data_IF_531240107689
#
_entry.id   IF_531240107689
#
_cell.length_a   1.000
_cell.length_b   1.000
_cell.length_c   1.000
_cell.angle_alpha   90.00
_cell.angle_beta   90.00
_cell.angle_gamma   90.00
#
_symmetry.space_group_name_H-M   'P 1'
#
loop_
_entity.id
_entity.type
_entity.pdbx_description
1 polymer ?
#
# COMPACT_ATOMS: atom_id res chain seq x y z
N UNK A 1 21.58 13.92 -11.12
CA UNK A 1 22.01 12.41 -11.20
C UNK A 1 20.61 11.88 -11.32
N UNK A 2 20.15 11.06 -12.63
CA UNK A 2 18.86 9.90 -12.61
C UNK A 2 18.90 8.42 -12.15
N UNK A 3 18.22 7.83 -11.47
CA UNK A 3 18.18 6.47 -11.60
C UNK A 3 16.87 6.03 -12.40
N UNK A 4 17.33 4.71 -13.15
CA UNK A 4 16.40 3.43 -13.39
C UNK A 4 15.78 2.85 -12.38
N UNK A 5 14.57 2.99 -12.14
CA UNK A 5 13.80 1.94 -11.70
C UNK A 5 13.81 0.54 -12.20
N UNK A 6 14.23 -0.30 -11.83
CA UNK A 6 13.88 -1.81 -12.59
C UNK A 6 13.45 -2.78 -11.86
N UNK A 7 11.80 -3.41 -12.12
CA UNK A 7 10.89 -4.29 -11.45
C UNK A 7 12.34 -5.51 -12.00
N UNK A 8 12.32 -5.99 -10.65
CA UNK A 8 13.12 -7.55 -10.94
C UNK A 8 12.26 -8.62 -11.24
N UNK A 9 12.73 -9.65 -11.58
CA UNK A 9 11.92 -10.90 -12.28
C UNK A 9 12.36 -11.88 -10.86
N UNK A 10 11.91 -11.45 -9.37
CA UNK A 10 12.51 -11.98 -8.22
C UNK A 10 10.77 -12.96 -7.73
N UNK A 11 10.82 -13.66 -6.92
CA UNK A 11 9.92 -14.26 -6.04
C UNK A 11 8.91 -13.59 -5.90
N UNK A 12 9.59 -12.30 -5.06
CA UNK A 12 9.21 -10.79 -4.20
C UNK A 12 7.66 -9.86 -4.71
N UNK A 13 7.63 -9.90 -6.08
CA UNK A 13 6.85 -9.54 -7.11
C UNK A 13 5.54 -10.38 -6.96
N UNK A 14 5.89 -11.84 -7.03
CA UNK A 14 4.58 -12.06 -7.37
C UNK A 14 4.13 -12.86 -5.60
N UNK A 15 4.58 -12.63 -4.46
CA UNK A 15 4.25 -12.60 -3.04
C UNK A 15 3.59 -11.13 -3.35
N UNK A 16 3.86 -10.31 -3.55
CA UNK A 16 3.41 -8.72 -3.74
C UNK A 16 1.76 -8.91 -4.06
N UNK A 17 1.87 -9.53 -5.22
CA UNK A 17 0.95 -9.72 -6.24
C UNK A 17 -0.52 -10.87 -5.38
N UNK A 18 0.35 -11.66 -4.63
CA UNK A 18 -0.74 -12.59 -3.71
C UNK A 18 -1.24 -11.91 -2.52
N UNK A 19 -0.72 -10.72 -1.95
CA UNK A 19 -0.98 -10.71 -0.82
C UNK A 19 -1.86 -9.38 -0.90
N UNK A 20 -2.13 -8.67 -2.32
CA UNK A 20 -3.06 -7.82 -3.23
C UNK A 20 -4.46 -8.63 -2.77
N UNK A 21 -4.34 -9.98 -3.86
CA UNK A 21 -4.91 -11.02 -4.23
C UNK A 21 -5.69 -10.90 -2.52
N UNK A 22 -4.89 -11.49 -1.43
CA UNK A 22 -5.63 -12.13 -0.39
C UNK A 22 -6.18 -10.89 0.40
N UNK A 23 -5.66 -9.62 0.37
CA UNK A 23 -6.43 -8.31 0.95
C UNK A 23 -7.66 -8.18 0.20
N UNK A 24 -8.14 -8.16 -1.08
CA UNK A 24 -9.26 -8.59 -2.43
C UNK A 24 -10.59 -9.58 -1.25
N UNK A 25 -9.79 -10.94 -1.71
CA UNK A 25 -10.59 -11.94 -0.78
C UNK A 25 -11.05 -11.29 0.51
N UNK A 26 -10.39 -10.93 1.28
CA UNK A 26 -10.70 -10.56 2.77
C UNK A 26 -11.50 -9.60 3.02
N UNK A 27 -11.62 -7.85 1.82
CA UNK A 27 -12.59 -7.37 1.95
C UNK A 27 -14.13 -7.90 1.36
N UNK A 28 -13.89 -8.60 0.40
CA UNK A 28 -14.94 -9.31 -0.20
C UNK A 28 -15.64 -10.00 0.79
N UNK A 29 -15.07 -10.74 1.12
CA UNK A 29 -15.69 -11.75 2.22
C UNK A 29 -16.26 -10.66 3.55
N UNK A 30 -15.70 -9.53 3.98
CA UNK A 30 -16.65 -8.68 4.75
C UNK A 30 -17.59 -7.92 4.58
N UNK A 31 -17.29 -7.13 2.88
CA UNK A 31 -18.59 -6.19 2.80
C UNK A 31 -19.38 -6.94 1.85
N UNK A 32 -19.20 -7.48 1.08
CA UNK A 32 -20.18 -8.92 -0.04
C UNK A 32 -22.00 -8.99 1.24
N UNK A 33 -21.55 -9.49 2.10
CA UNK A 33 -22.84 -10.26 2.96
C UNK A 33 -23.54 -9.11 3.13
N UNK A 34 -22.97 -7.77 3.09
CA UNK A 34 -23.85 -6.62 4.32
C UNK A 34 -23.39 -5.61 3.10
N UNK A 35 -23.49 -5.86 1.67
CA UNK A 35 -23.33 -4.52 1.17
C UNK A 35 -24.67 -3.81 1.05
N UNK A 36 -26.04 -4.16 1.16
CA UNK A 36 -27.00 -3.62 1.00
C UNK A 36 -27.64 -2.93 2.21
N UNK A 37 -26.62 -3.02 3.30
CA UNK A 37 -27.08 -2.71 4.83
C UNK A 37 -25.33 -1.56 4.95
N UNK A 38 -24.65 -0.92 4.12
CA UNK A 38 -23.93 -0.38 4.55
C UNK A 38 -24.01 1.23 3.45
N UNK A 39 -23.77 2.08 4.20
CA UNK A 39 -23.77 3.20 3.01
C UNK A 39 -22.95 3.67 2.01
N UNK A 40 -23.29 3.88 1.14
CA UNK A 40 -22.80 3.72 -0.08
C UNK A 40 -20.96 4.67 -0.34
N UNK A 41 -21.07 5.38 0.69
CA UNK A 41 -19.72 6.34 0.55
C UNK A 41 -18.88 5.41 1.31
N UNK A 42 -19.42 4.70 2.40
CA UNK A 42 -17.88 3.91 3.37
C UNK A 42 -18.39 2.84 2.39
N UNK A 43 -19.25 2.39 1.64
CA UNK A 43 -18.64 1.39 0.50
C UNK A 43 -17.52 1.64 -0.53
N UNK A 44 -17.82 2.83 -0.83
CA UNK A 44 -16.74 3.46 -2.44
C UNK A 44 -15.47 3.67 -1.39
N UNK A 45 -15.48 4.20 -0.39
CA UNK A 45 -14.07 4.25 0.58
C UNK A 45 -13.61 3.10 1.21
N UNK A 46 -13.93 2.27 1.44
CA UNK A 46 -13.35 0.88 2.27
C UNK A 46 -13.68 -0.18 1.62
N UNK A 47 -14.19 -0.08 0.47
CA UNK A 47 -14.62 -1.64 -0.56
C UNK A 47 -13.60 -1.11 -1.89
N UNK A 48 -14.26 -0.61 -2.69
CA UNK A 48 -14.66 -0.24 -3.72
C UNK A 48 -12.81 0.27 -4.04
N UNK A 49 -12.50 1.54 -3.35
CA UNK A 49 -10.78 2.32 -3.69
C UNK A 49 -10.25 1.05 -3.28
N UNK A 50 -10.19 0.24 -1.76
CA UNK A 50 -8.96 -0.50 -1.73
C UNK A 50 -8.67 -1.97 -3.06
N UNK A 51 -10.19 -1.71 -3.23
CA UNK A 51 -10.26 -3.07 -4.60
C UNK A 51 -9.31 -2.32 -5.71
N UNK A 52 -9.82 -1.04 -6.35
CA UNK A 52 -9.14 -0.75 -7.11
C UNK A 52 -7.70 -0.51 -7.35
N UNK A 53 -7.35 -0.06 -6.06
CA UNK A 53 -5.69 0.16 -5.80
C UNK A 53 -4.78 -1.09 -5.92
N UNK A 54 -5.66 -2.60 -4.92
CA UNK A 54 -5.15 -3.60 -4.97
C UNK A 54 -4.99 -4.34 -6.43
N UNK A 55 -6.01 -3.77 -7.68
CA UNK A 55 -5.90 -4.49 -8.92
C UNK A 55 -5.07 -3.91 -9.74
N UNK A 56 -4.89 -2.44 -9.66
CA UNK A 56 -3.97 -1.73 -10.43
C UNK A 56 -2.59 -1.79 -10.09
N UNK A 57 -2.71 -1.93 -8.35
CA UNK A 57 -0.62 -2.69 -8.40
C UNK A 57 -0.30 -4.04 -8.60
N UNK A 58 -1.40 -4.94 -8.12
CA UNK A 58 -1.30 -6.27 -8.97
C UNK A 58 -1.05 -6.25 -10.78
N UNK A 59 -2.00 -6.09 -11.22
CA UNK A 59 -1.81 -5.44 -12.69
C UNK A 59 -0.25 -5.07 -13.08
N UNK A 60 0.06 -3.86 -12.56
CA UNK A 60 1.27 -3.03 -12.61
C UNK A 60 2.68 -3.85 -12.76
N UNK A 61 2.65 -4.73 -11.35
CA UNK A 61 3.81 -5.80 -11.15
C UNK A 61 3.37 -6.77 -12.02
N UNK A 62 2.60 -7.64 -12.49
CA UNK A 62 2.77 -8.58 -13.54
C UNK A 62 3.38 -8.17 -14.84
N UNK A 63 2.58 -6.71 -15.42
CA UNK A 63 2.51 -6.39 -16.28
C UNK A 63 4.36 -6.76 -16.89
N UNK A 64 4.92 -6.57 -18.52
CA UNK A 64 5.48 -7.23 -18.94
C UNK A 64 6.67 -6.09 -18.89
N UNK A 65 7.74 -6.48 -17.63
CA UNK A 65 9.37 -5.73 -17.78
C UNK A 65 8.83 -4.86 -16.93
N UNK A 66 8.56 -4.78 -16.02
CA UNK A 66 8.33 -3.07 -15.31
C UNK A 66 8.05 -1.59 -15.94
N UNK A 67 7.12 -1.89 -17.03
CA UNK A 67 7.09 -0.71 -18.18
C UNK A 67 5.67 0.07 -17.85
N UNK A 68 4.99 -0.25 -16.81
CA UNK A 68 3.79 -0.01 -16.05
C UNK A 68 4.03 0.15 -14.75
N UNK A 69 5.15 0.06 -14.35
CA UNK A 69 5.52 0.43 -12.86
C UNK A 69 5.48 1.82 -12.27
N UNK A 70 4.93 2.78 -13.14
CA UNK A 70 4.47 3.87 -12.92
C UNK A 70 3.37 4.08 -12.61
N UNK A 71 2.15 2.92 -13.19
CA UNK A 71 0.84 2.75 -13.21
C UNK A 71 1.06 2.08 -11.38
N UNK A 72 1.91 1.79 -10.61
CA UNK A 72 1.52 2.03 -9.11
C UNK A 72 1.57 3.09 -8.37
N UNK A 73 2.31 4.25 -8.71
CA UNK A 73 1.94 5.37 -8.19
C UNK A 73 0.10 5.35 -8.20
N UNK A 74 -0.22 5.58 -9.28
CA UNK A 74 -1.63 5.37 -9.01
C UNK A 74 -2.65 4.15 -8.22
N UNK A 75 -2.31 3.57 -8.26
CA UNK A 75 -2.47 2.56 -6.79
C UNK A 75 -2.10 3.32 -5.83
N UNK A 76 -1.50 3.07 -5.20
CA UNK A 76 -0.42 3.79 -3.98
C UNK A 76 -1.20 5.10 -3.86
N UNK A 77 -1.47 5.99 -4.72
CA UNK A 77 -2.69 7.47 -4.39
C UNK A 77 -3.88 6.80 -3.88
N UNK A 78 -4.37 6.29 -4.60
CA UNK A 78 -5.87 5.40 -4.24
C UNK A 78 -5.76 4.92 -2.30
N UNK A 79 -4.94 3.89 -2.15
CA UNK A 79 -4.22 3.27 -1.35
C UNK A 79 -4.30 5.00 0.12
N UNK A 80 -3.07 6.02 -0.55
CA UNK A 80 -3.15 7.08 0.19
C UNK A 80 -4.56 7.65 0.49
N UNK A 81 -5.23 7.70 -0.54
CA UNK A 81 -6.78 8.26 -0.37
C UNK A 81 -7.31 7.29 0.92
N UNK A 82 -7.39 6.09 0.52
CA UNK A 82 -8.01 5.35 1.30
C UNK A 82 -7.70 5.81 3.03
N UNK A 83 -6.48 5.43 3.63
CA UNK A 83 -5.84 5.74 4.28
C UNK A 83 -5.91 7.08 4.83
N UNK A 84 -5.97 8.15 4.32
CA UNK A 84 -6.21 9.52 4.70
C UNK A 84 -7.97 9.23 4.92
N UNK A 85 -8.58 8.79 4.82
CA UNK A 85 -10.47 9.03 5.23
C UNK A 85 -10.11 8.14 6.30
N UNK A 86 -9.71 6.75 6.46
CA UNK A 86 -9.62 6.37 7.46
C UNK A 86 -9.29 6.60 9.09
N UNK A 87 -7.99 7.59 8.82
CA UNK A 87 -7.50 8.08 9.59
C UNK A 87 -8.45 9.28 10.26
N UNK A 88 -9.52 10.00 9.61
CA UNK A 88 -10.87 10.85 10.07
C UNK A 88 -11.38 9.99 11.24
N UNK A 89 -11.20 8.68 11.35
CA UNK A 89 -12.01 7.86 12.21
C UNK A 89 -11.17 7.55 13.93
N UNK A 90 -9.96 8.54 13.73
CA UNK A 90 -9.22 8.20 14.95
C UNK A 90 -9.58 9.14 15.92
N UNK A 91 -9.67 8.68 17.50
CA UNK A 91 -10.16 9.49 18.89
C UNK A 91 -9.15 10.86 18.78
N UNK A 92 -8.37 11.10 18.29
CA UNK A 92 -7.54 12.21 18.64
C UNK A 92 -6.72 13.29 17.17
N UNK A 93 -7.56 14.21 17.32
CA UNK A 93 -6.60 15.01 15.86
C UNK A 93 -5.32 15.46 15.78
N UNK A 94 -4.74 15.23 16.70
CA UNK A 94 -3.40 15.29 16.51
C UNK A 94 -2.71 13.94 15.72
N UNK A 95 -2.99 12.74 16.21
CA UNK A 95 -3.01 11.68 15.77
C UNK A 95 -3.45 11.55 14.43
N UNK A 96 -4.41 11.88 13.97
CA UNK A 96 -5.47 12.64 12.71
C UNK A 96 -4.25 12.94 11.85
N UNK A 97 -4.02 14.16 12.06
CA UNK A 97 -3.11 15.30 11.74
C UNK A 97 -1.64 14.03 11.26
N UNK A 98 -0.91 13.68 12.40
CA UNK A 98 0.56 12.63 12.46
C UNK A 98 0.42 11.82 11.19
N UNK A 99 -0.57 10.64 10.94
CA UNK A 99 -0.96 10.18 10.47
C UNK A 99 -1.23 10.34 8.79
N UNK A 100 -2.13 11.35 8.92
CA UNK A 100 -2.29 12.58 7.31
C UNK A 100 -1.00 12.49 6.42
N UNK A 101 -0.01 12.85 7.38
CA UNK A 101 1.02 13.73 7.08
C UNK A 101 2.58 12.50 6.45
N UNK A 102 2.31 11.74 7.60
CA UNK A 102 2.90 10.38 7.19
C UNK A 102 2.70 9.77 5.88
N UNK A 103 0.89 9.70 5.69
CA UNK A 103 0.84 9.47 4.15
C UNK A 103 0.66 9.81 2.94
N UNK A 104 0.85 11.38 3.59
CA UNK A 104 1.44 12.05 2.28
C UNK A 104 3.01 11.71 2.18
N UNK A 105 3.48 11.67 3.27
CA UNK A 105 5.05 11.60 3.16
C UNK A 105 5.49 10.31 2.28
N UNK A 106 4.46 9.47 2.46
CA UNK A 106 4.48 7.85 1.90
C UNK A 106 4.14 7.47 0.59
N UNK A 107 3.62 8.93 0.00
CA UNK A 107 2.70 8.92 -1.42
C UNK A 107 4.05 9.57 -1.90
N UNK A 108 4.48 10.74 -1.37
CA UNK A 108 5.79 11.80 -2.02
C UNK A 108 6.97 10.57 -2.26
N UNK A 109 7.79 10.34 -1.11
CA UNK A 109 8.62 9.40 -1.28
C UNK A 109 8.50 7.73 -2.27
N UNK A 110 7.04 7.35 -2.70
CA UNK A 110 6.57 6.75 -4.01
C UNK A 110 6.77 7.51 -4.87
N UNK A 111 6.22 8.24 -4.82
CA UNK A 111 6.66 9.23 -6.25
C UNK A 111 7.99 9.33 -6.63
N UNK A 112 8.37 9.75 -6.05
CA UNK A 112 10.09 10.11 -5.90
C UNK A 112 11.19 8.98 -6.42
N UNK A 113 10.94 8.00 -5.16
CA UNK A 113 11.38 6.94 -5.81
C UNK A 113 11.06 6.16 -7.50
N UNK A 114 9.59 6.30 -7.93
CA UNK A 114 9.20 5.99 -9.21
C UNK A 114 9.44 6.25 -9.96
N UNK A 115 10.10 7.73 -9.89
CA UNK A 115 10.98 8.81 -11.17
C UNK A 115 11.88 8.63 -11.13
N UNK A 116 12.39 7.99 -10.09
CA UNK A 116 14.28 7.69 -10.06
C UNK A 116 14.94 8.84 -9.89
N UNK A 117 14.31 9.83 -8.37
CA UNK A 117 14.97 10.67 -7.96
C UNK A 117 15.98 10.01 -6.63
N UNK A 118 15.54 9.04 -6.13
CA UNK A 118 16.00 9.05 -5.26
C UNK A 118 17.22 8.30 -5.45
N UNK A 119 18.25 8.41 -4.52
CA UNK A 119 19.57 7.47 -4.32
C UNK A 119 19.29 6.62 -3.89
N UNK A 120 18.48 5.66 -3.50
CA UNK A 120 18.36 4.94 -2.11
C UNK A 120 16.56 4.68 -2.09
N UNK A 121 16.32 3.40 -2.03
CA UNK A 121 15.19 2.76 -1.88
C UNK A 121 14.97 2.61 0.06
N UNK A 122 15.90 3.27 0.83
CA UNK A 122 16.12 2.79 2.26
C UNK A 122 15.30 3.66 2.83
N UNK A 123 14.32 4.74 2.31
CA UNK A 123 13.87 5.61 2.81
C UNK A 123 11.75 4.96 3.00
N UNK A 124 12.02 4.45 1.67
CA UNK A 124 10.68 3.93 1.17
C UNK A 124 10.51 2.77 2.00
N UNK A 125 11.56 1.83 2.06
CA UNK A 125 11.84 0.73 2.86
C UNK A 125 11.28 0.81 4.21
N UNK A 126 11.81 1.71 5.17
CA UNK A 126 12.02 2.05 6.48
C UNK A 126 9.80 2.79 6.16
N UNK A 127 9.55 3.34 5.95
CA UNK A 127 8.52 4.00 5.95
C UNK A 127 7.60 2.94 5.75
N UNK A 128 7.26 1.96 4.78
CA UNK A 128 6.53 0.84 4.56
C UNK A 128 6.94 -0.01 5.65
N UNK A 129 8.04 -0.16 6.04
CA UNK A 129 7.93 -1.54 6.89
C UNK A 129 8.10 -1.24 8.66
N UNK A 130 8.24 -0.20 8.96
CA UNK A 130 8.14 0.38 10.40
C UNK A 130 6.74 0.47 11.15
N UNK A 131 5.73 1.13 10.10
CA UNK A 131 4.04 0.99 10.31
C UNK A 131 3.86 -0.38 9.74
N UNK A 132 4.19 -1.38 9.36
CA UNK A 132 3.64 -2.30 9.71
C UNK A 132 4.60 -3.21 10.27
N UNK A 133 5.72 -3.51 10.93
CA UNK A 133 6.06 -3.80 12.09
C UNK A 133 5.15 -3.70 13.36
N UNK A 134 4.86 -1.90 13.21
CA UNK A 134 4.10 -1.69 15.01
C UNK A 134 2.82 -2.48 14.49
N UNK A 135 1.93 -2.10 13.56
CA UNK A 135 1.09 -2.99 13.61
C UNK A 135 0.61 -4.76 13.33
N UNK A 136 1.55 -4.98 13.45
CA UNK A 136 2.25 -6.27 13.29
C UNK A 136 2.34 -6.34 15.34
N UNK A 137 3.10 -5.78 15.49
CA UNK A 137 3.58 -6.02 17.35
C UNK A 137 1.87 -5.32 18.06
N UNK A 138 1.97 -4.52 17.39
CA UNK A 138 0.46 -4.32 18.59
C UNK A 138 -0.56 -4.76 18.41
N UNK A 139 -1.24 -5.38 17.16
CA UNK A 139 -1.80 -6.26 16.78
C UNK A 139 -2.18 -7.40 17.45
N UNK A 140 -1.09 -7.79 17.90
CA UNK A 140 -0.78 -9.51 18.42
C UNK A 140 -0.78 -9.23 19.81
N UNK A 141 0.01 -8.28 20.46
CA UNK A 141 0.09 -7.65 21.79
C UNK A 141 -1.07 -7.16 22.31
N UNK A 142 -1.74 -6.19 21.68
CA UNK A 142 -2.34 -5.58 22.28
C UNK A 142 -4.16 -5.01 21.05
N UNK A 143 -4.52 -6.03 20.47
CA UNK A 143 -5.42 -6.35 20.01
C UNK A 143 -6.56 -4.88 20.17
N UNK A 144 -6.61 -4.01 19.26
CA UNK A 144 -7.31 -2.77 18.85
C UNK A 144 -9.01 -3.25 19.07
N UNK A 145 -10.26 -2.33 19.96
CA UNK A 145 -11.53 -2.83 19.36
C UNK A 145 -11.98 -3.15 17.87
N UNK A 146 -11.23 -2.12 16.84
CA UNK A 146 -11.82 -2.47 15.51
C UNK A 146 -10.96 -3.98 14.79
N UNK A 147 -9.50 -4.52 15.21
CA UNK A 147 -9.50 -5.85 15.68
C UNK A 147 -10.50 -7.36 15.62
N UNK A 148 -10.88 -6.66 17.12
CA UNK A 148 -11.79 -7.51 17.35
C UNK A 148 -13.16 -7.79 16.78
N UNK A 149 -13.69 -6.46 16.08
CA UNK A 149 -15.14 -6.57 15.53
C UNK A 149 -14.98 -6.55 13.79
N UNK A 150 -13.97 -5.98 13.67
CA UNK A 150 -13.76 -6.46 11.70
C UNK A 150 -11.98 -6.53 11.87
N UNK A 151 -11.90 -7.59 11.89
CA UNK A 151 -10.80 -8.57 11.97
C UNK A 151 -10.53 -8.32 10.16
N UNK A 152 -11.43 -9.00 9.83
CA UNK A 152 -10.65 -9.15 7.82
C UNK A 152 -10.20 -8.22 7.14
N UNK A 153 -11.58 -6.66 7.29
CA UNK A 153 -10.66 -5.43 6.82
C UNK A 153 -9.59 -5.06 7.31
N UNK A 154 -9.09 -5.21 8.51
CA UNK A 154 -7.85 -5.23 9.10
C UNK A 154 -6.53 -6.18 8.58
N UNK A 155 -6.95 -7.35 8.56
CA UNK A 155 -5.90 -7.80 8.14
C UNK A 155 -5.80 -7.89 6.25
N UNK A 156 -7.02 -7.39 5.59
CA UNK A 156 -6.55 -6.87 4.23
C UNK A 156 -5.63 -5.85 4.19
N UNK A 157 -5.62 -4.96 5.60
CA UNK A 157 -4.76 -3.46 5.47
C UNK A 157 -3.31 -4.09 5.49
N UNK A 158 -3.19 -5.16 6.75
CA UNK A 158 -1.31 -5.42 6.81
C UNK A 158 -1.12 -6.34 5.50
N UNK A 159 -1.71 -7.04 4.83
CA UNK A 159 -1.97 -7.77 3.55
C UNK A 159 -1.14 -6.41 2.36
N UNK A 160 -2.29 -5.15 2.16
CA UNK A 160 -1.80 -4.50 0.88
C UNK A 160 -0.26 -3.89 2.07
N UNK A 161 -0.09 -3.37 3.08
CA UNK A 161 1.14 -2.85 3.68
C UNK A 161 2.19 -3.99 3.46
N UNK A 162 2.13 -5.39 3.51
CA UNK A 162 3.22 -6.75 3.15
C UNK A 162 3.28 -6.70 1.69
N UNK A 163 2.60 -6.42 0.31
CA UNK A 163 2.53 -6.50 -0.55
C UNK A 163 3.50 -5.20 -1.27
N UNK A 164 3.08 -3.77 -0.60
CA UNK A 164 4.21 -2.80 -0.94
C UNK A 164 5.55 -2.50 -0.65
N UNK A 165 5.61 -3.37 0.98
CA UNK A 165 7.12 -3.64 1.00
C UNK A 165 8.13 -4.68 0.03
N UNK A 166 7.03 -5.71 0.31
CA UNK A 166 7.85 -7.03 -0.81
C UNK A 166 8.10 -6.53 -2.10
N UNK A 167 6.95 -5.29 -2.73
CA UNK A 167 6.94 -4.79 -4.29
C UNK A 167 8.30 -3.87 -4.09
N UNK A 168 8.52 -3.01 -3.34
CA UNK A 168 10.18 -2.00 -3.00
C UNK A 168 11.06 -3.21 -3.20
N UNK A 169 11.02 -4.69 -2.43
CA UNK A 169 11.88 -5.22 -2.22
C UNK A 169 12.67 -5.60 -3.68
N UNK A 170 11.53 -5.70 -4.40
CA UNK A 170 11.24 -6.96 -5.51
C UNK A 170 12.47 -5.29 -6.97
N UNK A 171 12.72 -4.01 -6.30
CA UNK A 171 13.23 -3.10 -7.14
C UNK A 171 14.69 -2.87 -6.91
N UNK A 172 15.45 -2.60 -8.04
CA UNK A 172 16.88 -2.22 -8.24
C UNK A 172 16.73 -1.09 -8.80
N UNK A 173 17.86 -0.11 -7.98
CA UNK A 173 18.36 1.28 -8.45
C UNK A 173 19.17 0.41 -10.00
N UNK A 174 19.20 1.61 -11.00
CA UNK A 174 20.70 1.47 -11.69
C UNK A 174 20.42 3.28 -12.13
N UNK A 175 22.03 3.51 -11.72
CA UNK A 175 22.50 4.45 -11.98
C UNK A 175 22.94 4.65 -13.38
N UNK A 176 22.10 5.67 -14.27
CA UNK A 176 21.90 6.22 -15.26
C UNK A 176 22.84 6.99 -15.60
N UNK A 177 24.02 6.54 -15.94
CA UNK A 177 25.13 7.03 -16.75
C UNK A 177 24.97 7.87 -17.95
N UNK A 178 25.23 9.23 -17.87
CA UNK A 178 24.51 9.94 -19.15
C UNK A 178 26.29 9.62 -19.68
N UNK A 179 26.47 9.13 -20.49
CA UNK A 179 27.57 8.82 -21.44
C UNK A 179 27.28 10.32 -22.91
N UNK A 180 27.29 11.17 -22.56
CA UNK A 180 27.33 12.00 -23.72
C UNK A 180 28.45 12.19 -24.64
#
# INVERSE_FOLDING_TARGET
MRYRIILQKTSLRYIAVCFMVVSVILRSMYFLPRWAQIEPLTLAFEFFLPLLSCAIYAYAMLAKGGMLYLLTVLAVFFGVLFFIVKAQNFAYAWHTALCTLLYLLVFMLYILTALGVLPSLLPQKLVLGLPLAFHIGQDLLFPSANMATSVLPEFSVLCIMSALLSGTFALRLEKINDKS
#
